data_IF_696859052016
#
_entry.id   IF_696859052016
#
_cell.length_a   1.000
_cell.length_b   1.000
_cell.length_c   1.000
_cell.angle_alpha   90.00
_cell.angle_beta   90.00
_cell.angle_gamma   90.00
#
_symmetry.space_group_name_H-M   'P 1'
#
loop_
_entity.id
_entity.type
_entity.pdbx_description
1 polymer ?
#
# COMPACT_ATOMS: atom_id res chain seq x y z
N UNK A 1 -14.29 18.88 9.48
CA UNK A 1 -13.59 18.03 10.59
C UNK A 1 -12.82 17.31 9.31
N UNK A 2 -11.16 17.51 9.53
CA UNK A 2 -10.16 16.52 8.89
C UNK A 2 -10.26 15.13 9.00
N UNK A 3 -10.42 14.32 8.22
CA UNK A 3 -10.75 13.09 8.56
C UNK A 3 -9.48 12.17 8.77
N UNK A 4 -9.46 11.48 9.92
CA UNK A 4 -7.52 11.04 10.81
C UNK A 4 -7.56 10.39 9.40
N UNK A 5 -5.83 10.75 9.67
CA UNK A 5 -4.74 10.21 8.46
C UNK A 5 -4.87 8.58 8.37
N UNK A 6 -4.62 8.49 7.31
CA UNK A 6 -4.68 7.38 6.49
C UNK A 6 -3.72 6.17 7.48
N UNK A 7 -3.17 5.28 7.21
CA UNK A 7 -2.44 3.96 7.63
C UNK A 7 -0.87 4.88 6.85
N UNK A 8 -1.42 4.90 5.40
CA UNK A 8 -0.38 5.71 4.65
C UNK A 8 0.18 6.66 5.37
N UNK A 9 -1.00 7.92 5.71
CA UNK A 9 -0.24 9.15 6.40
C UNK A 9 0.76 8.60 7.11
N UNK A 10 0.51 7.97 7.86
CA UNK A 10 1.36 7.45 9.21
C UNK A 10 2.64 6.92 8.97
N UNK A 11 2.53 5.98 7.61
CA UNK A 11 3.66 5.02 7.67
C UNK A 11 4.61 5.89 6.55
N UNK A 12 4.52 6.52 5.93
CA UNK A 12 5.25 7.57 4.91
C UNK A 12 5.37 9.09 5.01
N UNK A 13 4.23 9.38 5.43
CA UNK A 13 3.38 11.21 5.64
C UNK A 13 4.37 11.74 6.24
N UNK A 14 4.17 11.06 7.93
CA UNK A 14 4.61 11.51 9.11
C UNK A 14 6.36 10.70 9.36
N UNK A 15 6.79 10.02 8.21
CA UNK A 15 7.92 9.09 8.79
C UNK A 15 9.12 9.93 7.52
N UNK A 16 8.71 10.81 6.71
CA UNK A 16 9.35 11.56 5.74
C UNK A 16 10.78 11.56 5.57
N UNK A 17 11.12 12.23 6.71
CA UNK A 17 12.41 12.95 7.41
C UNK A 17 13.58 11.39 7.04
N UNK A 18 13.07 10.27 8.33
CA UNK A 18 13.88 9.31 8.33
C UNK A 18 13.78 8.62 6.54
N UNK A 19 12.68 8.85 5.73
CA UNK A 19 12.32 8.11 3.84
C UNK A 19 13.70 8.87 3.65
N UNK A 20 13.71 10.64 4.03
CA UNK A 20 14.65 11.13 3.10
C UNK A 20 16.39 10.81 3.45
N UNK A 21 16.54 10.64 5.04
CA UNK A 21 17.57 9.90 5.03
C UNK A 21 18.44 9.18 4.90
N UNK A 22 17.18 8.02 4.63
CA UNK A 22 17.55 6.77 4.24
C UNK A 22 17.68 7.23 2.72
N UNK A 23 17.08 7.22 1.94
CA UNK A 23 17.32 7.58 0.07
C UNK A 23 18.41 8.56 0.24
N UNK A 24 18.92 9.33 0.77
CA UNK A 24 20.69 9.83 0.76
C UNK A 24 21.65 8.93 1.16
N UNK A 25 21.45 7.86 2.29
CA UNK A 25 22.77 7.20 3.19
C UNK A 25 22.44 6.14 1.63
N UNK A 26 21.39 5.48 1.06
CA UNK A 26 21.52 4.34 -0.04
C UNK A 26 22.22 4.74 -1.42
N UNK A 27 21.73 6.01 -1.53
CA UNK A 27 22.29 7.14 -2.92
C UNK A 27 23.91 6.82 -2.75
N UNK A 28 24.36 7.38 -1.45
CA UNK A 28 25.96 7.49 -1.24
C UNK A 28 26.96 6.30 -1.43
N UNK A 29 26.01 5.28 -0.11
CA UNK A 29 26.97 4.39 0.29
C UNK A 29 26.62 2.76 -0.32
N UNK A 30 25.33 2.60 -0.76
CA UNK A 30 24.95 1.92 -1.14
C UNK A 30 24.14 1.00 -0.35
N UNK A 31 22.93 0.03 -0.34
CA UNK A 31 22.35 -0.89 0.61
C UNK A 31 23.43 -1.62 1.70
N UNK A 32 24.42 -2.63 0.99
CA UNK A 32 24.94 -3.20 2.02
C UNK A 32 26.09 -2.37 3.23
N UNK A 33 26.40 -1.21 2.64
CA UNK A 33 27.13 -0.10 3.78
C UNK A 33 26.69 1.00 4.43
N UNK A 34 25.17 1.33 4.03
CA UNK A 34 24.03 1.57 4.48
C UNK A 34 24.17 1.81 5.98
N UNK A 35 23.87 0.61 6.32
CA UNK A 35 23.82 0.54 8.03
C UNK A 35 25.05 0.93 8.77
N UNK A 36 25.82 0.15 8.52
CA UNK A 36 27.55 0.82 8.77
C UNK A 36 28.11 2.53 8.95
N UNK A 37 27.57 2.61 7.45
CA UNK A 37 27.69 4.09 7.51
C UNK A 37 26.80 5.36 8.46
N UNK A 38 25.45 4.68 8.58
CA UNK A 38 24.78 5.37 9.76
C UNK A 38 25.18 5.26 11.40
N UNK A 39 25.57 3.82 11.07
CA UNK A 39 26.57 3.67 12.46
C UNK A 39 27.41 4.64 13.12
N UNK A 40 28.18 4.80 11.85
CA UNK A 40 29.84 5.88 11.98
C UNK A 40 29.27 7.27 11.99
N UNK A 41 28.22 7.50 11.75
CA UNK A 41 27.61 9.12 11.68
C UNK A 41 27.12 9.14 13.43
N UNK A 42 26.58 8.70 13.94
CA UNK A 42 26.31 8.54 15.23
C UNK A 42 27.33 8.63 16.37
N UNK A 43 28.35 7.69 15.77
CA UNK A 43 29.52 7.35 16.97
C UNK A 43 30.38 8.64 16.79
N UNK A 44 30.04 9.20 15.78
CA UNK A 44 30.91 10.83 15.23
C UNK A 44 29.77 11.72 15.66
N UNK A 45 28.68 11.56 16.58
CA UNK A 45 27.99 12.89 17.11
C UNK A 45 26.89 13.52 15.71
N UNK A 46 27.43 13.17 14.67
CA UNK A 46 27.00 13.91 13.62
C UNK A 46 25.50 13.57 13.22
N UNK A 47 25.32 12.44 13.46
CA UNK A 47 23.40 11.93 13.58
C UNK A 47 23.02 11.56 14.88
N UNK A 48 21.29 11.68 15.20
CA UNK A 48 21.31 11.10 16.35
C UNK A 48 21.12 9.71 15.99
N UNK A 49 20.61 9.09 17.27
CA UNK A 49 20.17 7.24 17.62
C UNK A 49 19.17 7.22 16.69
N UNK A 50 18.17 8.44 16.73
CA UNK A 50 17.05 8.11 16.40
C UNK A 50 16.70 8.66 15.22
N UNK A 51 17.44 9.23 14.42
CA UNK A 51 17.24 9.46 13.13
C UNK A 51 18.28 7.83 12.12
N UNK A 52 19.18 8.21 12.73
CA UNK A 52 19.97 6.53 12.36
C UNK A 52 18.92 5.54 12.63
N UNK A 53 18.39 5.31 13.44
CA UNK A 53 17.17 4.04 13.67
C UNK A 53 15.57 4.15 12.60
N UNK A 54 15.27 5.62 12.59
CA UNK A 54 14.60 5.62 11.23
C UNK A 54 15.20 5.36 10.24
N UNK A 55 16.39 5.56 9.62
CA UNK A 55 16.73 5.52 8.47
C UNK A 55 17.41 4.28 8.02
N UNK A 56 17.62 3.47 9.29
CA UNK A 56 17.57 1.96 8.84
C UNK A 56 16.93 1.29 8.38
N UNK A 57 15.76 1.48 9.62
CA UNK A 57 13.79 0.71 9.38
C UNK A 57 13.12 1.34 8.07
N UNK A 58 13.80 2.39 7.33
CA UNK A 58 13.00 2.73 6.06
C UNK A 58 13.74 2.72 4.54
N UNK A 59 15.39 1.51 5.02
CA UNK A 59 16.42 1.47 4.06
C UNK A 59 15.57 0.42 2.71
N UNK A 60 14.96 -0.56 3.05
CA UNK A 60 14.19 -1.60 2.37
C UNK A 60 13.24 -0.44 1.35
N UNK A 61 12.47 0.45 2.06
CA UNK A 61 11.54 1.51 1.05
C UNK A 61 12.28 2.18 0.49
N UNK A 62 13.15 2.60 0.58
CA UNK A 62 14.50 3.59 -0.30
C UNK A 62 14.88 2.64 -1.30
N UNK A 63 15.26 1.36 -0.76
CA UNK A 63 15.79 0.73 -2.36
C UNK A 63 14.22 0.48 -3.16
N UNK A 64 12.95 0.13 -2.66
CA UNK A 64 11.79 -0.37 -3.23
C UNK A 64 11.47 0.61 -4.10
N UNK A 65 11.63 1.99 -3.92
CA UNK A 65 11.12 2.76 -4.69
C UNK A 65 12.59 3.22 -5.73
N UNK A 66 13.85 2.72 -5.77
CA UNK A 66 14.57 3.06 -6.76
C UNK A 66 14.58 1.98 -7.59
N UNK A 67 14.17 0.78 -6.96
CA UNK A 67 14.03 -0.60 -7.73
C UNK A 67 12.60 -0.05 -8.86
N UNK A 68 11.37 0.30 -8.23
CA UNK A 68 9.88 0.33 -8.40
C UNK A 68 10.15 1.44 -10.03
N UNK A 69 11.26 2.85 -9.87
CA UNK A 69 11.43 3.52 -10.45
C UNK A 69 11.77 2.82 -12.17
N UNK A 70 12.99 1.21 -12.02
CA UNK A 70 13.14 0.90 -12.99
C UNK A 70 12.44 -0.06 -13.64
N UNK A 71 11.85 -0.20 -12.79
CA UNK A 71 10.99 -2.00 -13.44
C UNK A 71 9.09 -1.68 -13.74
N UNK A 72 8.96 -0.42 -13.34
CA UNK A 72 7.63 0.02 -12.98
C UNK A 72 7.24 -0.03 -11.63
N UNK A 73 6.26 0.89 -11.55
CA UNK A 73 5.98 0.85 -10.00
C UNK A 73 5.13 -0.03 -9.64
N UNK A 74 3.83 -0.72 -10.62
CA UNK A 74 2.91 -1.65 -10.37
C UNK A 74 3.45 -3.35 -10.95
N UNK A 75 4.69 -3.11 -10.80
CA UNK A 75 4.95 -4.74 -11.36
C UNK A 75 5.90 -5.53 -10.03
N UNK A 76 5.00 -5.79 -9.07
CA UNK A 76 5.60 -6.58 -8.26
C UNK A 76 6.64 -7.38 -8.04
N UNK A 77 5.96 -8.58 -9.20
CA UNK A 77 6.95 -10.01 -9.64
C UNK A 77 8.22 -9.13 -9.59
N UNK A 78 8.48 -8.75 -10.45
CA UNK A 78 9.32 -7.88 -11.50
C UNK A 78 10.44 -7.01 -10.71
N UNK A 79 9.97 -6.57 -9.87
CA UNK A 79 10.60 -5.91 -8.70
C UNK A 79 11.54 -7.03 -7.75
N UNK A 80 10.71 -8.20 -7.41
CA UNK A 80 11.24 -8.92 -6.67
C UNK A 80 12.30 -9.86 -7.37
N UNK A 81 12.24 -9.97 -8.32
CA UNK A 81 13.47 -10.26 -9.77
C UNK A 81 14.60 -9.29 -10.26
N UNK A 82 14.53 -7.79 -9.60
CA UNK A 82 15.63 -7.32 -10.14
C UNK A 82 17.01 -7.69 -9.07
N UNK A 83 17.92 -7.71 -9.58
CA UNK A 83 19.67 -8.15 -9.23
C UNK A 83 19.89 -7.67 -8.11
N UNK A 84 19.18 -6.22 -7.79
CA UNK A 84 19.79 -5.10 -6.73
C UNK A 84 18.82 -5.46 -5.64
N UNK A 85 17.59 -6.06 -6.07
CA UNK A 85 16.63 -6.14 -4.69
C UNK A 85 16.94 -7.77 -4.02
N UNK A 86 17.28 -8.42 -5.02
CA UNK A 86 17.53 -9.74 -4.75
C UNK A 86 19.40 -9.75 -3.81
N UNK A 87 20.06 -8.77 -4.33
CA UNK A 87 21.37 -8.72 -3.50
C UNK A 87 20.98 -8.06 -2.24
N UNK A 88 20.23 -7.15 -2.22
CA UNK A 88 19.72 -6.51 -0.70
C UNK A 88 18.98 -7.76 0.16
N UNK A 89 18.21 -8.22 -0.13
CA UNK A 89 17.40 -9.23 0.53
C UNK A 89 18.42 -10.28 1.24
N UNK A 90 19.10 -11.09 0.48
CA UNK A 90 20.60 -11.71 0.75
C UNK A 90 21.22 -10.89 1.80
N UNK A 91 21.74 -9.91 1.11
CA UNK A 91 22.91 -9.27 2.21
C UNK A 91 21.78 -9.24 4.22
N UNK A 92 20.24 -8.57 3.69
CA UNK A 92 20.43 -8.31 5.50
C UNK A 92 19.59 -9.81 5.92
N UNK A 93 19.27 -10.83 4.91
CA UNK A 93 19.40 -12.33 6.00
C UNK A 93 20.91 -13.23 6.11
N UNK A 94 21.94 -12.49 5.47
CA UNK A 94 23.46 -13.44 6.01
C UNK A 94 24.09 -12.14 7.44
N UNK A 95 23.81 -11.12 6.99
CA UNK A 95 23.95 -10.14 8.79
C UNK A 95 22.59 -10.47 10.06
N UNK A 96 21.77 -11.06 9.53
CA UNK A 96 20.86 -11.32 10.36
C UNK A 96 21.26 -12.87 11.10
N UNK A 97 21.46 -13.71 10.35
CA UNK A 97 22.31 -15.28 10.40
C UNK A 97 22.70 -14.99 11.26
N UNK A 98 24.07 -13.91 11.30
CA UNK A 98 25.27 -13.73 11.36
C UNK A 98 25.45 -13.12 12.78
N UNK A 99 24.44 -12.05 13.07
CA UNK A 99 24.02 -11.63 14.51
C UNK A 99 23.69 -12.24 15.51
N UNK A 100 22.74 -13.28 14.68
CA UNK A 100 21.55 -14.34 15.69
C UNK A 100 22.50 -15.68 15.90
N UNK A 101 23.62 -16.01 15.05
CA UNK A 101 24.34 -17.15 14.91
C UNK A 101 23.68 -18.24 15.19
N UNK A 102 22.19 -18.30 13.91
CA UNK A 102 21.34 -19.41 13.43
C UNK A 102 21.78 -19.21 12.05
N UNK A 103 21.45 -20.59 10.89
CA UNK A 103 21.67 -20.58 10.21
C UNK A 103 20.88 -22.01 9.94
N UNK A 104 19.61 -22.34 9.54
CA UNK A 104 19.05 -23.19 9.31
C UNK A 104 18.10 -23.00 8.19
N UNK A 105 17.11 -24.18 7.15
CA UNK A 105 16.44 -24.16 6.37
C UNK A 105 15.21 -23.26 6.55
N UNK A 106 14.92 -23.55 7.88
CA UNK A 106 13.33 -23.46 8.24
C UNK A 106 13.53 -21.87 8.90
N UNK A 107 14.66 -21.31 9.30
CA UNK A 107 15.09 -20.24 9.84
C UNK A 107 14.84 -19.49 8.24
N UNK A 108 15.65 -19.41 7.58
CA UNK A 108 15.70 -19.33 6.10
C UNK A 108 14.76 -18.55 5.63
N UNK A 109 13.65 -19.80 5.75
CA UNK A 109 12.38 -19.79 5.35
C UNK A 109 11.72 -19.19 5.99
N UNK A 110 11.21 -19.28 7.26
CA UNK A 110 10.10 -18.10 7.89
C UNK A 110 10.62 -16.66 8.00
N UNK A 111 12.27 -16.25 7.79
CA UNK A 111 12.95 -15.03 7.35
C UNK A 111 12.15 -14.31 5.76
N UNK A 112 11.95 -15.32 5.00
CA UNK A 112 12.04 -14.93 4.06
C UNK A 112 10.26 -14.56 3.63
N UNK A 113 9.63 -15.05 4.26
CA UNK A 113 7.92 -15.38 4.57
C UNK A 113 7.77 -14.02 4.76
N UNK A 114 8.30 -13.54 6.03
CA UNK A 114 8.22 -12.47 6.95
C UNK A 114 8.65 -11.23 6.54
N UNK A 115 9.66 -11.20 5.64
CA UNK A 115 10.18 -10.11 5.02
C UNK A 115 9.61 -9.85 3.64
N UNK A 116 9.39 -10.78 2.81
CA UNK A 116 8.33 -10.81 1.38
C UNK A 116 7.12 -10.12 2.01
N UNK A 117 6.26 -10.12 3.01
CA UNK A 117 5.45 -9.34 3.09
C UNK A 117 5.81 -7.84 4.02
N UNK A 118 6.46 -8.03 4.32
CA UNK A 118 7.56 -6.38 4.60
C UNK A 118 7.62 -5.65 3.34
N UNK A 119 8.65 -6.17 2.53
CA UNK A 119 8.44 -5.81 1.12
C UNK A 119 7.43 -5.76 0.39
N UNK A 120 6.37 -6.12 0.06
CA UNK A 120 4.92 -5.91 -0.40
C UNK A 120 4.42 -5.25 0.70
N UNK A 121 4.13 -4.73 1.95
CA UNK A 121 3.32 -3.67 1.99
C UNK A 121 4.86 -2.06 1.92
N UNK A 122 6.26 -1.97 1.88
CA UNK A 122 6.61 -0.89 1.64
C UNK A 122 6.50 -0.45 0.20
N UNK A 123 6.23 -1.98 -0.94
CA UNK A 123 5.73 -1.55 -2.29
C UNK A 123 4.58 -0.98 -2.24
N UNK A 124 3.50 -1.16 -1.88
CA UNK A 124 1.95 -0.54 -1.47
C UNK A 124 2.27 0.84 -1.13
N UNK A 125 3.45 1.70 -0.40
CA UNK A 125 3.07 2.51 0.24
C UNK A 125 4.07 3.40 -1.39
N UNK A 126 4.85 2.73 -1.91
CA UNK A 126 5.62 3.55 -2.87
C UNK A 126 4.86 3.47 -4.24
N UNK A 127 3.83 2.72 -4.43
CA UNK A 127 2.67 2.66 -5.49
C UNK A 127 1.93 3.44 -4.95
N UNK A 128 1.42 3.69 -3.78
CA UNK A 128 0.69 4.73 -3.47
C UNK A 128 0.59 6.15 -3.57
N UNK A 129 2.08 6.34 -3.41
CA UNK A 129 2.99 7.63 -3.76
C UNK A 129 2.65 8.01 -5.03
N UNK A 130 2.96 6.85 -5.71
CA UNK A 130 3.07 7.47 -7.36
C UNK A 130 2.32 7.29 -8.29
N UNK A 131 1.45 6.56 -7.59
CA UNK A 131 -0.30 7.15 -8.46
C UNK A 131 -0.84 8.17 -7.31
N UNK A 132 -0.29 9.14 -6.82
CA UNK A 132 -1.40 10.16 -6.06
C UNK A 132 -2.20 9.65 -5.77
N UNK A 133 -2.04 8.83 -4.66
CA UNK A 133 -2.88 8.72 -3.08
C UNK A 133 -4.33 8.38 -3.28
N UNK A 134 -4.87 8.07 -4.49
CA UNK A 134 -6.00 7.81 -4.66
C UNK A 134 -7.12 7.55 -3.70
N UNK A 135 -7.73 8.46 -3.19
CA UNK A 135 -9.19 7.98 -2.33
C UNK A 135 -10.32 7.75 -2.67
N UNK A 136 -10.39 6.74 -2.10
CA UNK A 136 -12.26 6.43 -2.52
C UNK A 136 -12.42 6.27 -1.18
N UNK A 137 -14.41 6.16 -0.91
CA UNK A 137 -15.03 6.39 0.05
C UNK A 137 -16.20 5.82 -0.38
N UNK A 138 -16.63 4.65 0.68
CA UNK A 138 -17.90 3.77 0.25
C UNK A 138 -18.57 4.14 1.42
N UNK A 139 -19.86 4.20 1.33
CA UNK A 139 -21.13 4.44 2.09
C UNK A 139 -21.28 2.94 3.06
N UNK A 140 -21.71 3.02 4.08
CA UNK A 140 -21.71 2.04 4.65
C UNK A 140 -22.64 0.76 4.23
N UNK A 141 -24.31 1.21 3.66
CA UNK A 141 -25.18 0.77 3.12
C UNK A 141 -25.13 0.29 1.79
N UNK A 142 -24.19 1.13 1.07
CA UNK A 142 -23.61 0.75 -0.56
C UNK A 142 -22.75 -0.69 -0.20
N UNK A 143 -21.51 -0.01 0.58
CA UNK A 143 -20.68 -1.53 0.86
C UNK A 143 -21.07 -2.61 1.01
N UNK A 144 -22.22 -2.96 2.23
CA UNK A 144 -23.22 -4.06 2.43
C UNK A 144 -24.05 -4.60 1.18
N UNK A 145 -24.86 -3.66 0.11
CA UNK A 145 -25.12 -3.93 -0.63
C UNK A 145 -24.40 -4.29 -2.06
N UNK A 146 -23.00 -3.87 -1.98
CA UNK A 146 -22.41 -3.88 -3.02
C UNK A 146 -21.24 -5.97 -2.84
N UNK A 147 -21.26 -5.87 -1.37
CA UNK A 147 -20.27 -6.96 -1.54
C UNK A 147 -21.90 -7.97 -1.61
N UNK A 148 -23.33 -8.33 -0.90
CA UNK A 148 -24.21 -8.59 -1.31
C UNK A 148 -24.74 -9.09 -2.38
N UNK A 149 -24.59 -8.10 -3.55
CA UNK A 149 -24.95 -8.09 -5.10
C UNK A 149 -24.11 -8.12 -5.98
N UNK A 150 -23.06 -8.30 -5.45
CA UNK A 150 -21.57 -8.56 -6.55
C UNK A 150 -21.61 -10.21 -6.82
N UNK A 151 -22.13 -10.86 -8.06
CA UNK A 151 -22.35 -12.01 -8.22
C UNK A 151 -20.70 -12.51 -8.49
N UNK A 152 -20.05 -13.88 -7.25
CA UNK A 152 -18.71 -14.08 -7.33
C UNK A 152 -18.58 -15.02 -8.98
N UNK A 153 -19.73 -15.01 -9.65
CA UNK A 153 -19.36 -15.71 -11.24
C UNK A 153 -19.04 -14.92 -12.25
N UNK A 154 -19.40 -13.07 -11.63
CA UNK A 154 -18.17 -12.19 -12.75
C UNK A 154 -16.68 -12.66 -13.22
N UNK A 155 -16.62 -12.53 -14.50
CA UNK A 155 -14.96 -13.07 -15.00
C UNK A 155 -13.97 -11.67 -14.71
N UNK A 156 -13.25 -12.82 -14.05
CA UNK A 156 -12.21 -11.63 -13.56
C UNK A 156 -11.56 -10.57 -14.38
N UNK A 157 -11.04 -11.12 -15.84
CA UNK A 157 -10.50 -10.26 -16.83
C UNK A 157 -11.91 -8.74 -16.71
N UNK A 158 -13.26 -8.99 -16.70
CA UNK A 158 -13.83 -7.95 -17.02
C UNK A 158 -13.72 -6.95 -15.48
N UNK A 159 -13.65 -7.30 -14.54
CA UNK A 159 -13.38 -6.36 -13.06
C UNK A 159 -12.07 -5.36 -14.00
N UNK A 160 -12.57 -3.97 -14.11
CA UNK A 160 -11.87 -3.26 -14.41
C UNK A 160 -11.94 -1.93 -13.05
N UNK A 161 -10.32 -2.02 -12.06
CA UNK A 161 -10.35 -0.89 -10.90
C UNK A 161 -10.24 0.31 -11.72
N UNK A 162 -10.72 1.52 -11.06
CA UNK A 162 -11.32 2.37 -11.80
C UNK A 162 -9.46 3.39 -11.58
N UNK A 163 -8.61 2.78 -10.78
CA UNK A 163 -6.95 3.19 -11.66
C UNK A 163 -6.41 2.03 -11.24
N UNK A 164 -5.19 1.72 -11.31
CA UNK A 164 -4.21 0.62 -10.89
C UNK A 164 -3.99 1.12 -9.65
N UNK A 165 -3.79 2.02 -8.95
CA UNK A 165 -3.86 2.56 -7.01
C UNK A 165 -4.74 3.16 -6.95
N UNK A 166 -5.51 2.53 -5.79
CA UNK A 166 -6.01 3.59 -4.88
C UNK A 166 -6.15 3.02 -3.53
N UNK A 167 -6.92 3.54 -2.34
CA UNK A 167 -7.29 2.96 -1.00
C UNK A 167 -9.20 3.54 -1.39
N UNK A 168 -9.10 2.32 -1.08
CA UNK A 168 -11.07 2.46 -0.18
C UNK A 168 -11.17 2.50 0.88
N UNK A 169 -11.90 3.77 1.30
CA UNK A 169 -12.23 3.91 2.65
C UNK A 169 -13.53 3.54 3.12
N UNK A 170 -13.54 2.28 4.03
CA UNK A 170 -15.09 1.94 4.45
C UNK A 170 -15.56 2.14 6.01
N UNK A 171 -16.62 2.26 6.15
CA UNK A 171 -17.71 2.41 7.30
C UNK A 171 -16.73 1.16 8.21
N UNK A 172 -16.95 1.33 9.68
CA UNK A 172 -16.83 0.07 10.43
C UNK A 172 -17.95 -0.25 10.30
N UNK A 173 -19.12 0.31 10.08
CA UNK A 173 -20.58 -0.47 9.84
C UNK A 173 -20.88 -1.03 8.54
N UNK A 174 -19.89 -0.79 7.59
CA UNK A 174 -19.91 -1.65 6.53
C UNK A 174 -19.67 -3.17 7.05
N UNK A 175 -19.35 -3.79 7.93
CA UNK A 175 -19.34 -5.04 8.46
C UNK A 175 -18.16 -5.38 8.13
N UNK A 176 -17.32 -5.61 7.54
CA UNK A 176 -15.93 -5.81 7.11
C UNK A 176 -14.83 -5.90 7.97
N UNK A 177 -14.78 -7.16 8.53
CA UNK A 177 -13.93 -7.72 9.95
C UNK A 177 -12.86 -8.58 9.67
N UNK A 178 -11.40 -8.13 10.09
CA UNK A 178 -10.35 -9.18 10.17
C UNK A 178 -10.03 -9.54 11.45
N UNK A 179 -8.80 -9.64 11.64
CA UNK A 179 -8.28 -9.79 13.36
C UNK A 179 -7.23 -8.59 13.80
N UNK A 180 -7.69 -8.51 14.40
CA UNK A 180 -6.87 -7.08 15.46
C UNK A 180 -5.59 -7.74 15.59
N UNK A 181 -5.21 -6.71 16.37
CA UNK A 181 -3.43 -7.19 17.13
C UNK A 181 -3.03 -8.13 17.88
N UNK A 182 -4.59 -8.05 18.40
CA UNK A 182 -4.88 -9.41 19.68
C UNK A 182 -5.92 -10.73 19.04
N UNK A 183 -5.67 -10.54 17.87
CA UNK A 183 -6.42 -11.87 17.06
C UNK A 183 -7.86 -11.37 17.72
N UNK A 184 -8.25 -10.54 18.36
CA UNK A 184 -10.05 -10.14 18.36
C UNK A 184 -10.30 -9.58 17.21
N UNK A 185 -11.49 -9.74 16.70
CA UNK A 185 -12.12 -9.33 15.63
C UNK A 185 -11.91 -7.69 15.53
N UNK A 186 -11.43 -6.99 14.87
CA UNK A 186 -11.78 -5.94 14.30
C UNK A 186 -11.93 -5.15 13.19
N UNK A 187 -12.83 -3.85 12.65
CA UNK A 187 -13.47 -3.81 11.23
C UNK A 187 -11.80 -3.43 10.60
N UNK A 188 -12.23 -3.75 9.43
CA UNK A 188 -11.36 -3.42 8.08
C UNK A 188 -11.99 -2.15 7.64
N UNK A 189 -11.50 -0.87 7.68
CA UNK A 189 -11.84 0.52 7.59
C UNK A 189 -10.59 0.99 6.37
N UNK A 190 -9.84 0.23 6.01
CA UNK A 190 -8.57 0.78 4.54
C UNK A 190 -8.40 -0.50 3.86
N UNK A 191 -8.88 -0.17 2.71
CA UNK A 191 -8.38 -1.14 1.95
C UNK A 191 -7.52 -0.56 1.03
N UNK A 192 -5.84 -0.58 0.87
CA UNK A 192 -5.43 -0.29 -0.35
C UNK A 192 -4.93 -1.51 -0.94
N UNK A 193 -5.11 -1.22 -2.69
CA UNK A 193 -5.55 -2.00 -3.72
C UNK A 193 -4.16 -1.52 -4.69
N UNK A 194 -3.66 -2.60 -5.18
CA UNK A 194 -2.47 -2.33 -6.03
C UNK A 194 -2.81 -3.17 -7.32
N UNK A 195 -3.30 -2.75 -8.44
CA UNK A 195 -3.09 -3.92 -9.81
C UNK A 195 -2.22 -4.12 -10.25
N UNK A 196 -2.11 -5.18 -10.21
CA UNK A 196 -0.75 -5.52 -11.19
C UNK A 196 -0.45 -6.44 -12.16
N UNK A 197 -0.04 -6.70 -13.35
CA UNK A 197 0.02 -7.57 -14.69
C UNK A 197 1.01 -8.35 -13.85
N UNK A 198 -0.04 -9.91 -14.40
CA UNK A 198 0.75 -11.14 -14.02
C UNK A 198 1.00 -12.10 -14.74
N UNK A 199 1.46 -13.64 -15.60
CA UNK A 199 1.21 -13.84 -16.65
C UNK A 199 0.31 -14.67 -17.27
N UNK A 200 -1.36 -15.31 -16.00
CA UNK A 200 -2.51 -15.44 -16.79
C UNK A 200 -3.57 -14.46 -16.53
N UNK A 201 -2.98 -13.30 -16.24
CA UNK A 201 -4.17 -12.08 -16.23
C UNK A 201 -3.60 -11.06 -15.66
N UNK A 202 -4.04 -10.67 -14.40
CA UNK A 202 -3.55 -9.62 -13.20
C UNK A 202 -3.55 -10.43 -11.78
N UNK A 203 -3.14 -9.58 -10.84
CA UNK A 203 -3.23 -9.29 -9.29
C UNK A 203 -3.63 -8.52 -8.75
N UNK A 204 -4.62 -8.35 -7.91
CA UNK A 204 -5.19 -8.13 -7.20
C UNK A 204 -3.95 -7.88 -5.71
N UNK A 205 -2.78 -7.00 -5.43
CA UNK A 205 -2.25 -7.04 -3.97
C UNK A 205 -3.02 -6.28 -3.36
N UNK A 206 -3.57 -6.61 -1.83
CA UNK A 206 -4.59 -6.08 -1.18
C UNK A 206 -3.83 -5.41 0.07
N UNK A 207 -3.62 -4.65 0.71
CA UNK A 207 -3.15 -4.38 1.94
C UNK A 207 -4.55 -3.38 2.99
N UNK A 208 -5.08 -4.99 3.94
CA UNK A 208 -6.11 -4.70 4.76
C UNK A 208 -5.67 -3.93 6.33
N UNK A 209 -6.41 -3.01 6.12
CA UNK A 209 -5.96 -1.98 7.66
C UNK A 209 -7.17 -2.12 8.37
N UNK A 210 -6.19 -2.20 9.98
CA UNK A 210 -7.51 -2.45 10.92
C UNK A 210 -6.62 -1.54 12.11
N UNK A 211 -8.31 -1.17 12.94
CA UNK A 211 -7.39 -0.90 14.35
C UNK A 211 -8.33 -0.83 15.21
N UNK A 212 -8.19 -1.51 16.55
CA UNK A 212 -8.53 -1.84 17.71
C UNK A 212 -9.16 -0.54 18.21
N UNK A 213 -9.64 -0.91 19.23
CA UNK A 213 -10.41 0.56 20.33
C UNK A 213 -9.24 1.06 20.86
N UNK A 214 -7.77 1.03 20.99
CA UNK A 214 -6.96 1.34 21.46
C UNK A 214 -5.78 2.16 20.44
N UNK A 215 -6.42 2.11 19.17
CA UNK A 215 -5.85 2.78 18.29
C UNK A 215 -4.41 1.47 17.89
N UNK A 216 -4.33 0.71 18.06
CA UNK A 216 -3.19 -0.44 17.67
C UNK A 216 -3.66 -0.83 16.69
N UNK A 217 -2.81 -0.74 15.89
CA UNK A 217 -2.52 -1.07 13.79
C UNK A 217 -2.62 -2.64 13.70
N UNK A 218 -3.39 -3.32 13.10
CA UNK A 218 -3.28 -4.58 12.52
C UNK A 218 -3.56 -4.49 11.02
N UNK A 219 -3.21 -4.96 10.49
CA UNK A 219 -2.81 -5.50 8.81
C UNK A 219 -2.93 -6.79 8.13
N UNK A 220 -3.63 -7.05 7.03
CA UNK A 220 -3.51 -8.33 6.26
C UNK A 220 -3.12 -8.34 4.89
N UNK A 221 -1.83 -8.62 4.58
CA UNK A 221 -1.67 -8.59 3.36
C UNK A 221 -1.95 -9.89 2.03
N UNK A 222 -3.09 -9.48 1.13
CA UNK A 222 -3.85 -11.04 0.28
C UNK A 222 -3.30 -10.33 -1.13
N UNK A 223 -3.00 -11.65 -1.61
CA UNK A 223 -2.44 -11.37 -2.93
C UNK A 223 -3.42 -12.45 -3.47
N UNK A 224 -4.56 -11.73 -4.39
CA UNK A 224 -5.48 -12.35 -5.39
C UNK A 224 -5.13 -12.45 -6.79
N UNK A 225 -5.22 -13.94 -7.00
CA UNK A 225 -4.39 -14.05 -8.35
C UNK A 225 -6.14 -14.01 -9.41
N UNK A 226 -6.40 -12.47 -10.44
CA UNK A 226 -7.37 -13.05 -11.30
C UNK A 226 -6.81 -12.91 -13.05
N UNK A 227 -7.42 -14.56 -12.87
CA UNK A 227 -6.64 -15.63 -14.07
C UNK A 227 -7.94 -15.18 -14.94
N UNK A 228 -7.12 -15.00 -16.51
CA UNK A 228 -8.10 -15.07 -17.43
C UNK A 228 -9.38 -16.43 -17.68
N UNK A 229 -10.65 -15.87 -17.96
CA UNK A 229 -11.57 -16.85 -17.95
C UNK A 229 -11.91 -17.52 -16.74
N UNK A 230 -11.46 -17.38 -15.43
CA UNK A 230 -11.82 -17.95 -14.44
C UNK A 230 -12.56 -16.78 -14.06
N UNK A 231 -13.70 -16.88 -12.87
CA UNK A 231 -14.85 -16.54 -11.76
C UNK A 231 -13.74 -15.63 -10.60
N UNK A 232 -14.35 -14.43 -9.80
CA UNK A 232 -13.81 -13.94 -8.62
C UNK A 232 -13.83 -15.00 -7.77
N UNK A 233 -14.89 -15.76 -7.69
CA UNK A 233 -15.02 -17.35 -6.37
C UNK A 233 -13.86 -17.80 -7.31
N UNK A 234 -13.36 -18.37 -8.33
CA UNK A 234 -12.59 -19.07 -8.60
C UNK A 234 -11.17 -18.75 -7.85
N UNK A 235 -10.53 -17.25 -8.01
CA UNK A 235 -10.04 -16.81 -7.35
C UNK A 235 -9.86 -16.05 -6.32
N UNK A 236 -10.79 -16.09 -5.61
CA UNK A 236 -11.16 -16.60 -4.16
C UNK A 236 -10.45 -17.91 -3.27
N UNK A 237 -11.23 -18.83 -4.17
CA UNK A 237 -10.65 -19.77 -4.01
C UNK A 237 -9.31 -20.54 -3.46
N UNK A 238 -8.89 -20.25 -4.96
CA UNK A 238 -7.56 -20.14 -4.99
C UNK A 238 -6.69 -19.46 -3.85
N UNK A 239 -6.92 -18.32 -3.74
CA UNK A 239 -6.14 -17.72 -2.59
C UNK A 239 -6.39 -17.82 -1.23
N UNK A 240 -7.73 -18.46 -0.68
CA UNK A 240 -8.02 -19.29 0.10
C UNK A 240 -7.01 -20.53 0.45
N UNK A 241 -7.11 -21.43 -0.90
CA UNK A 241 -5.90 -22.71 -0.58
C UNK A 241 -4.72 -22.45 -0.04
N UNK A 242 -4.02 -21.06 -0.65
CA UNK A 242 -2.57 -20.66 -1.07
C UNK A 242 -2.07 -20.33 0.67
N UNK A 243 -3.23 -19.60 1.02
CA UNK A 243 -3.36 -18.70 2.40
C UNK A 243 -2.85 -19.13 3.66
N UNK A 244 -3.44 -20.54 4.14
CA UNK A 244 -3.73 -21.53 5.12
C UNK A 244 -4.62 -21.05 5.90
N UNK A 245 -4.18 -21.45 7.10
CA UNK A 245 -6.03 -21.14 8.27
C UNK A 245 -5.24 -20.34 9.01
N UNK A 246 -4.45 -19.53 9.00
CA UNK A 246 -4.12 -18.11 9.30
C UNK A 246 -4.93 -16.70 8.77
N UNK A 247 -5.28 -16.84 7.52
CA UNK A 247 -5.21 -16.02 6.74
C UNK A 247 -6.90 -15.62 7.35
N UNK A 248 -6.92 -14.22 7.56
CA UNK A 248 -8.30 -13.35 7.93
C UNK A 248 -9.28 -14.08 7.13
N UNK A 249 -10.98 -13.66 7.73
CA UNK A 249 -11.64 -14.66 7.01
C UNK A 249 -12.60 -13.37 6.33
N UNK A 250 -12.40 -11.44 7.07
CA UNK A 250 -12.80 -10.77 5.83
C UNK A 250 -12.32 -10.81 4.50
N UNK A 251 -11.48 -10.92 3.55
CA UNK A 251 -10.67 -10.47 3.01
C UNK A 251 -11.47 -10.96 1.81
N UNK A 252 -11.96 -11.98 1.60
CA UNK A 252 -13.22 -12.09 0.47
C UNK A 252 -14.26 -11.29 0.27
N UNK A 253 -14.93 -11.08 1.76
CA UNK A 253 -15.83 -9.62 1.63
C UNK A 253 -15.56 -8.12 1.16
N UNK A 254 -13.92 -8.10 1.37
CA UNK A 254 -13.67 -6.98 0.75
C UNK A 254 -12.75 -7.33 -0.78
N UNK A 255 -12.91 -8.36 -1.36
CA UNK A 255 -12.87 -9.06 -2.91
C UNK A 255 -13.76 -8.62 -3.40
N UNK A 256 -15.13 -9.13 -3.06
CA UNK A 256 -16.49 -8.57 -3.55
C UNK A 256 -16.95 -7.39 -3.62
N UNK A 257 -16.52 -6.31 -2.36
CA UNK A 257 -16.70 -4.92 -2.48
C UNK A 257 -15.86 -4.07 -3.52
N UNK A 258 -14.77 -4.76 -3.84
CA UNK A 258 -13.78 -3.97 -4.91
C UNK A 258 -14.09 -4.49 -6.26
N UNK A 259 -14.64 -5.16 -6.43
CA UNK A 259 -15.25 -6.14 -7.43
C UNK A 259 -16.96 -5.02 -7.69
N UNK A 260 -17.53 -5.31 -6.37
CA UNK A 260 -18.80 -4.11 -6.78
C UNK A 260 -18.90 -2.81 -7.03
N UNK A 261 -17.30 -2.48 -6.37
CA UNK A 261 -17.29 -0.62 -6.32
C UNK A 261 -16.83 -0.52 -7.68
N UNK A 262 -15.61 -1.74 -8.77
CA UNK A 262 -15.69 -1.35 -9.74
C UNK A 262 -16.31 -1.48 -11.03
N UNK A 263 -17.77 -2.31 -10.61
CA UNK A 263 -18.89 -2.26 -11.44
C UNK A 263 -19.92 -1.19 -11.62
N UNK A 264 -19.92 -0.78 -10.18
CA UNK A 264 -20.35 0.53 -10.05
C UNK A 264 -20.03 1.77 -10.63
N UNK A 265 -18.70 1.84 -10.53
CA UNK A 265 -18.20 3.16 -11.28
C UNK A 265 -17.89 2.75 -12.96
N UNK A 266 -17.60 1.12 -13.49
CA UNK A 266 -17.65 1.22 -14.68
C UNK A 266 -19.55 2.01 -15.50
N UNK A 267 -20.56 1.13 -14.68
CA UNK A 267 -21.85 1.45 -14.77
C UNK A 267 -22.22 2.86 -14.60
N UNK A 268 -20.84 3.75 -14.37
CA UNK A 268 -21.68 5.26 -14.09
C UNK A 268 -22.00 5.73 -13.06
N UNK A 269 -22.17 5.03 -11.61
CA UNK A 269 -22.70 5.12 -10.44
C UNK A 269 -21.99 6.27 -10.10
N UNK A 270 -23.15 7.07 -8.91
CA UNK A 270 -22.72 8.69 -8.70
C UNK A 270 -21.99 8.79 -7.69
N UNK A 271 -20.88 9.52 -7.64
CA UNK A 271 -19.49 9.97 -7.30
C UNK A 271 -19.39 11.56 -6.68
N UNK A 272 -19.33 11.50 -5.62
CA UNK A 272 -19.35 13.04 -5.48
C UNK A 272 -17.67 13.09 -4.86
N UNK A 273 -17.06 14.64 -5.22
CA UNK A 273 -15.95 14.72 -4.98
C UNK A 273 -15.97 15.39 -3.75
N UNK A 274 -15.18 14.98 -2.49
CA UNK A 274 -15.04 15.96 -1.27
C UNK A 274 -14.04 16.42 -1.27
N UNK A 275 -13.55 17.70 -0.75
CA UNK A 275 -12.31 18.52 -0.41
C UNK A 275 -12.28 18.22 1.15
N UNK A 276 -11.45 17.39 1.63
CA UNK A 276 -11.21 17.81 3.18
C UNK A 276 -10.37 18.47 3.69
N UNK A 277 -9.12 18.88 2.48
CA UNK A 277 -8.15 19.48 3.01
C UNK A 277 -8.06 20.83 2.68
N UNK A 278 -8.14 21.85 2.89
CA UNK A 278 -8.18 23.20 2.27
C UNK A 278 -7.10 23.50 1.85
N UNK A 279 -5.11 23.17 2.31
CA UNK A 279 -4.26 23.91 2.26
C UNK A 279 -3.86 22.92 0.75
N UNK A 280 -4.35 21.69 0.65
CA UNK A 280 -3.87 20.66 -0.80
C UNK A 280 -5.26 21.19 -1.72
N UNK A 281 -6.44 21.77 -1.32
CA UNK A 281 -7.38 22.30 -2.28
C UNK A 281 -6.42 23.48 -2.89
N UNK A 282 -6.11 24.30 -2.30
CA UNK A 282 -5.14 25.52 -2.84
C UNK A 282 -4.15 25.34 -3.50
N UNK A 283 -3.16 24.21 -2.84
CA UNK A 283 -1.97 24.05 -3.57
C UNK A 283 -2.50 23.30 -5.41
N UNK A 284 -3.78 22.53 -5.29
CA UNK A 284 -3.90 22.04 -6.29
C UNK A 284 -4.92 23.02 -7.23
N UNK A 285 -5.56 24.12 -6.85
CA UNK A 285 -5.93 24.91 -7.60
C UNK A 285 -4.59 25.60 -8.43
N UNK A 286 -3.88 26.26 -7.28
CA UNK A 286 -2.35 27.45 -7.88
C UNK A 286 -1.93 26.59 -8.56
N UNK A 287 -1.74 24.65 -8.87
CA UNK A 287 -1.13 24.17 -9.96
C UNK A 287 -1.74 24.34 -11.10
N UNK A 288 -3.00 23.86 -11.06
CA UNK A 288 -3.48 24.27 -12.14
C UNK A 288 -3.78 25.43 -12.97
N UNK A 289 -3.98 26.59 -12.10
CA UNK A 289 -3.73 28.13 -12.75
C UNK A 289 -1.90 28.54 -13.44
N UNK A 290 -1.28 27.45 -12.78
CA UNK A 290 0.38 27.38 -13.21
C UNK A 290 0.10 27.45 -14.68
N UNK A 291 0.85 28.25 -15.77
CA UNK A 291 1.13 27.96 -16.51
C UNK A 291 1.84 26.36 -17.13
N UNK A 292 1.46 25.58 -18.33
CA UNK A 292 2.46 24.69 -18.25
C UNK A 292 4.12 25.14 -18.59
N UNK A 293 4.68 26.09 -19.28
CA UNK A 293 5.81 26.52 -19.54
C UNK A 293 6.40 26.82 -18.43
N UNK A 294 5.82 27.15 -17.20
CA UNK A 294 6.41 27.36 -15.87
C UNK A 294 7.05 26.13 -15.06
N UNK A 295 7.79 25.19 -15.92
CA UNK A 295 8.10 24.18 -15.33
C UNK A 295 8.44 24.37 -13.63
N UNK A 296 9.47 24.65 -13.47
CA UNK A 296 10.10 25.12 -11.91
C UNK A 296 9.18 25.18 -11.01
N UNK A 297 7.91 26.00 -11.37
CA UNK A 297 7.47 26.09 -10.20
C UNK A 297 6.04 25.39 -10.49
N UNK A 298 6.02 24.97 -11.40
CA UNK A 298 4.91 23.50 -11.15
C UNK A 298 5.91 22.03 -10.47
N UNK A 299 6.81 22.15 -10.44
CA UNK A 299 7.75 21.17 -9.56
C UNK A 299 7.73 21.28 -8.07
N UNK A 300 7.91 22.70 -7.62
CA UNK A 300 7.57 23.33 -6.31
C UNK A 300 6.48 22.92 -6.00
N UNK A 301 5.83 23.17 -7.02
CA UNK A 301 3.64 23.30 -6.19
C UNK A 301 3.42 21.20 -6.24
N UNK A 302 4.05 20.58 -6.96
CA UNK A 302 4.06 19.05 -6.75
C UNK A 302 4.57 18.47 -5.71
N UNK A 303 5.76 19.29 -5.01
CA UNK A 303 7.12 18.88 -4.08
C UNK A 303 6.02 19.31 -2.74
N UNK A 304 5.73 20.58 -2.59
CA UNK A 304 4.42 21.38 -1.40
C UNK A 304 3.32 19.98 -1.69
N UNK A 305 2.65 19.67 -2.73
CA UNK A 305 1.42 18.53 -2.77
C UNK A 305 2.23 17.20 -2.05
N UNK A 306 3.17 16.76 -2.48
CA UNK A 306 3.46 15.97 -2.20
C UNK A 306 4.15 15.21 -0.55
N UNK A 307 4.41 17.17 0.00
CA UNK A 307 4.43 16.82 1.66
C UNK A 307 3.17 16.83 2.43
N UNK A 308 2.09 17.27 1.46
CA UNK A 308 0.59 17.06 2.64
C UNK A 308 -0.01 16.01 1.98
N UNK A 309 -1.42 15.70 2.68
CA UNK A 309 -2.40 14.66 2.41
C UNK A 309 -2.79 15.19 0.91
N UNK A 310 -3.72 13.99 -0.07
CA UNK A 310 -3.81 14.68 -1.18
C UNK A 310 -4.74 15.34 -1.50
N UNK A 311 -5.71 15.60 0.13
CA UNK A 311 -7.18 16.56 0.39
C UNK A 311 -8.35 17.00 -0.54
N UNK A 312 -8.36 15.04 -1.38
CA UNK A 312 -9.68 14.86 -1.62
C UNK A 312 -10.28 13.47 -1.52
N UNK A 313 -11.27 13.35 -1.46
CA UNK A 313 -12.04 12.24 -1.36
C UNK A 313 -12.82 12.06 -2.59
N UNK A 314 -12.84 10.61 -3.14
CA UNK A 314 -14.44 10.09 -4.24
C UNK A 314 -15.24 9.38 -3.43
N UNK A 315 -16.50 9.89 -3.06
CA UNK A 315 -17.35 9.46 -2.34
C UNK A 315 -18.19 8.76 -3.30
N UNK A 316 -18.11 7.36 -3.42
CA UNK A 316 -19.44 6.56 -3.80
C UNK A 316 -20.38 6.54 -2.87
N UNK A 317 -21.91 7.02 -3.85
CA UNK A 317 -22.81 7.12 -3.22
C UNK A 317 -23.98 6.00 -3.95
N UNK A 318 -25.09 6.01 -3.48
CA UNK A 318 -26.30 5.43 -4.12
C UNK A 318 -27.26 5.98 -4.98
N UNK A 319 -27.36 5.18 -6.11
CA UNK A 319 -28.15 6.05 -7.20
C UNK A 319 -29.46 6.93 -6.73
N UNK A 320 -29.87 8.06 -6.54
CA UNK A 320 -30.82 8.70 -5.89
C UNK A 320 -32.39 8.12 -6.89
N UNK A 321 -33.22 7.51 -6.52
CA UNK A 321 -34.42 6.47 -6.83
C UNK A 321 -35.15 7.82 -7.37
#
# INVERSE_FOLDING_TARGET
>A
MRPSPTEFDRQYTEQRRSIELARRYLEKEGVTRMYDALTKEVERGRLSVQDASGAIRFGLLALIERVAERVGHTRYVDMLKDEEMLAALRSLLDDLCRRKGVDTFEFRQQWAHTNLQAVLRDWHLVVHEERGRQRYEVAADLARRLVAETPGTVLAETLKLPTDAFVLLASPEAGLVGRGPDGAPAPITEIYVVESPAPEGKAWFLWLSMRDSENRAARALINVYLQDGKTLDDAIAFTREQGGPQQDAGWEDCCRLLAGVARHLAEGGPVREHWYDATARELHEKLAATPKSAKADREKLRERLRAVSPGRTRVLEEPSR
#
